data_IF_220681908416
#
_entry.id   IF_220681908416
#
_cell.length_a   1.000
_cell.length_b   1.000
_cell.length_c   1.000
_cell.angle_alpha   90.00
_cell.angle_beta   90.00
_cell.angle_gamma   90.00
#
_symmetry.space_group_name_H-M   'P 1'
#
loop_
_entity.id
_entity.type
_entity.pdbx_description
1 polymer ?
#
# COMPACT_ATOMS: atom_id res chain seq x y z
N UNK A 1 12.82 14.22 -6.98
CA UNK A 1 11.67 13.46 -7.24
C UNK A 1 10.47 13.87 -7.04
N UNK A 2 9.81 13.47 -7.91
CA UNK A 2 7.83 14.01 -7.38
C UNK A 2 7.54 13.17 -6.26
N UNK A 3 7.99 11.75 -6.35
CA UNK A 3 7.59 10.98 -5.04
C UNK A 3 8.03 11.33 -3.61
N UNK A 4 9.39 11.82 -3.56
CA UNK A 4 9.73 12.40 -2.09
C UNK A 4 9.34 14.05 -1.82
N UNK A 5 8.30 14.54 -2.82
CA UNK A 5 8.00 15.64 -2.31
C UNK A 5 6.56 15.36 -1.73
N UNK A 6 5.93 14.41 -2.11
CA UNK A 6 4.52 14.20 -1.70
C UNK A 6 4.71 13.26 -0.49
N UNK A 7 5.19 12.36 -0.36
CA UNK A 7 5.45 11.90 1.33
C UNK A 7 5.77 13.18 2.12
N UNK A 8 6.66 14.09 1.60
CA UNK A 8 6.57 15.01 2.52
C UNK A 8 5.47 15.92 3.01
N UNK A 9 5.26 16.28 1.59
CA UNK A 9 3.52 17.05 2.18
C UNK A 9 2.51 16.31 3.08
N UNK A 10 2.59 14.83 2.70
CA UNK A 10 1.67 14.29 3.32
C UNK A 10 2.29 14.50 5.29
N UNK A 11 3.06 14.04 5.20
CA UNK A 11 4.25 13.93 6.31
C UNK A 11 3.80 15.60 7.00
N UNK A 12 4.10 16.61 6.58
CA UNK A 12 3.37 17.90 7.36
C UNK A 12 2.27 18.31 7.34
N UNK A 13 1.78 17.65 6.17
CA UNK A 13 -0.17 17.54 6.22
C UNK A 13 -0.58 16.80 7.59
N UNK A 14 -0.23 16.06 8.10
CA UNK A 14 -0.47 15.47 9.57
C UNK A 14 0.07 16.27 10.07
N UNK A 15 0.60 16.82 10.53
CA UNK A 15 1.65 17.61 11.91
C UNK A 15 0.45 18.84 11.50
N UNK A 16 -0.06 19.69 10.64
CA UNK A 16 -0.37 20.68 10.75
C UNK A 16 -2.47 20.36 11.06
N UNK A 17 -2.81 18.93 10.41
CA UNK A 17 -4.04 19.12 10.80
C UNK A 17 -3.94 18.31 12.55
N UNK A 18 -2.89 17.58 13.02
CA UNK A 18 -2.96 17.00 14.26
C UNK A 18 -2.47 17.68 15.61
N UNK A 19 -1.86 18.80 15.22
CA UNK A 19 -1.03 19.69 16.15
C UNK A 19 0.13 18.43 16.05
N UNK A 20 0.85 17.69 15.70
CA UNK A 20 1.67 16.38 15.79
C UNK A 20 2.05 16.05 14.91
N UNK A 21 3.26 16.40 15.14
CA UNK A 21 4.80 16.44 13.91
C UNK A 21 5.35 14.63 14.17
N UNK A 22 4.71 13.63 13.54
CA UNK A 22 5.20 12.04 13.52
C UNK A 22 6.64 11.98 13.40
N UNK A 23 7.14 11.02 14.13
CA UNK A 23 8.35 10.46 13.32
C UNK A 23 8.93 10.21 11.81
N UNK A 24 9.31 10.93 10.99
CA UNK A 24 9.01 10.38 9.62
C UNK A 24 10.48 9.40 9.10
N UNK A 25 9.81 7.71 8.50
CA UNK A 25 11.55 7.43 8.51
C UNK A 25 11.62 7.26 6.88
N UNK A 26 12.32 7.07 6.69
CA UNK A 26 12.73 7.88 4.89
C UNK A 26 13.40 6.83 4.48
N UNK A 27 12.61 5.65 2.98
CA UNK A 27 14.23 4.73 2.55
C UNK A 27 15.30 5.70 2.33
N UNK A 28 16.07 5.05 2.97
CA UNK A 28 17.41 5.05 2.60
C UNK A 28 18.22 3.97 1.68
N UNK A 29 19.07 3.19 1.66
CA UNK A 29 19.94 2.20 1.27
C UNK A 29 18.93 0.91 1.15
N UNK A 30 18.41 0.67 1.83
CA UNK A 30 17.42 -0.23 1.51
C UNK A 30 16.43 -0.66 2.37
N UNK A 31 15.10 -1.74 2.32
CA UNK A 31 14.00 -1.30 3.19
C UNK A 31 14.38 -2.00 4.95
N UNK A 32 15.69 -2.99 4.67
CA UNK A 32 16.51 -3.52 5.84
C UNK A 32 16.53 -2.38 6.92
N UNK A 33 17.15 -1.77 6.73
CA UNK A 33 17.75 -0.61 7.28
C UNK A 33 16.79 0.10 7.86
N UNK A 34 15.52 0.97 7.07
CA UNK A 34 14.46 1.34 7.72
C UNK A 34 14.02 1.01 8.37
N UNK A 35 13.67 -0.75 8.67
CA UNK A 35 12.49 -1.03 9.07
C UNK A 35 13.79 -1.38 10.55
N UNK A 36 14.78 -1.58 10.40
CA UNK A 36 15.37 -1.71 11.92
C UNK A 36 15.28 -0.44 12.70
N UNK A 37 15.98 0.92 11.95
CA UNK A 37 15.91 1.72 12.17
C UNK A 37 14.01 2.40 12.98
N UNK A 38 13.12 1.84 12.59
CA UNK A 38 11.57 2.19 13.44
C UNK A 38 11.63 1.35 14.14
N UNK A 39 12.12 -0.18 14.17
CA UNK A 39 11.87 -1.29 14.84
C UNK A 39 11.91 -1.20 16.29
N UNK A 40 13.69 -0.28 16.72
CA UNK A 40 14.04 0.05 17.38
C UNK A 40 13.07 1.06 18.13
N UNK A 41 12.26 1.65 17.80
CA UNK A 41 11.76 2.75 18.11
C UNK A 41 10.35 2.60 18.50
N UNK A 42 9.68 1.30 17.82
CA UNK A 42 8.22 0.83 17.38
C UNK A 42 7.32 1.18 19.14
N UNK A 43 7.97 0.71 20.06
CA UNK A 43 7.49 0.96 21.25
C UNK A 43 6.81 2.24 21.73
N UNK A 44 7.68 3.25 20.74
CA UNK A 44 6.84 4.60 21.01
C UNK A 44 5.51 5.05 20.38
N UNK A 45 5.53 4.08 19.12
CA UNK A 45 3.95 4.52 18.47
C UNK A 45 2.90 3.41 18.92
N UNK A 46 1.43 3.96 18.39
CA UNK A 46 0.20 3.04 18.11
C UNK A 46 -0.17 3.28 17.16
N UNK A 47 0.48 3.41 15.85
CA UNK A 47 0.27 3.57 14.71
C UNK A 47 1.24 4.05 14.09
N UNK A 48 1.44 3.39 12.68
CA UNK A 48 1.94 4.02 11.33
C UNK A 48 1.49 3.59 10.21
N UNK A 49 1.74 5.04 9.11
CA UNK A 49 1.03 5.49 8.02
C UNK A 49 2.33 4.99 7.04
N UNK A 50 2.03 4.43 6.24
CA UNK A 50 3.15 3.78 5.48
C UNK A 50 2.82 4.84 3.83
N UNK A 51 4.09 5.07 3.21
CA UNK A 51 3.69 5.75 2.07
C UNK A 51 2.56 4.97 0.56
N UNK A 52 2.78 3.85 0.87
CA UNK A 52 2.38 2.67 -0.09
C UNK A 52 2.15 1.72 0.53
N UNK A 53 0.75 0.63 0.03
CA UNK A 53 0.69 -0.99 0.48
C UNK A 53 1.65 -1.72 0.45
N UNK A 54 2.73 -1.89 -0.45
CA UNK A 54 4.00 -2.08 -1.10
C UNK A 54 4.99 -2.30 0.86
N UNK A 55 5.02 -1.14 0.98
CA UNK A 55 5.99 -0.21 2.45
C UNK A 55 4.66 -1.12 4.11
N UNK A 56 3.72 -0.88 3.80
CA UNK A 56 2.97 -1.19 4.34
C UNK A 56 2.98 -3.08 4.43
N UNK A 57 2.90 -3.71 3.38
CA UNK A 57 2.80 -5.45 3.25
C UNK A 57 4.49 -5.38 3.88
N UNK A 58 5.41 -5.06 3.42
CA UNK A 58 6.83 -5.02 3.96
C UNK A 58 6.98 -5.18 5.11
N UNK A 59 6.46 -4.13 6.25
CA UNK A 59 6.63 -3.68 7.35
C UNK A 59 5.67 -4.56 7.85
N UNK A 60 4.74 -5.24 7.63
CA UNK A 60 3.19 -6.48 8.20
C UNK A 60 3.91 -7.64 8.20
N UNK A 61 5.15 -7.62 7.02
CA UNK A 61 5.71 -9.14 6.59
C UNK A 61 6.60 -9.34 8.02
N UNK A 62 7.76 -8.22 8.33
CA UNK A 62 8.46 -8.53 9.45
C UNK A 62 8.19 -8.28 10.68
N UNK A 63 7.44 -7.36 10.98
CA UNK A 63 6.79 -7.73 11.95
C UNK A 63 6.08 -8.94 12.98
N UNK A 64 5.03 -9.39 11.71
CA UNK A 64 5.07 -11.24 12.42
C UNK A 64 5.79 -12.11 11.97
N UNK A 65 7.29 -12.19 11.40
CA UNK A 65 8.48 -12.60 11.43
C UNK A 65 9.09 -12.80 13.04
N UNK A 66 8.76 -11.50 13.43
CA UNK A 66 8.86 -11.31 15.16
C UNK A 66 8.04 -11.38 15.67
N UNK A 67 6.88 -12.05 16.02
CA UNK A 67 5.67 -12.39 16.59
C UNK A 67 5.26 -11.22 17.05
N UNK A 68 5.79 -9.85 16.42
CA UNK A 68 4.76 -8.79 16.80
C UNK A 68 3.44 -8.13 16.49
N UNK A 69 2.34 -8.40 17.35
CA UNK A 69 0.52 -8.75 17.59
C UNK A 69 0.12 -6.89 16.80
N UNK A 70 -0.10 -7.25 15.27
CA UNK A 70 -1.07 -6.36 14.96
C UNK A 70 -2.47 -6.44 14.54
N UNK A 71 -3.89 -5.72 14.78
CA UNK A 71 -3.36 -4.04 15.04
C UNK A 71 -3.14 -4.00 16.50
N UNK A 72 -2.94 -5.18 17.71
CA UNK A 72 -3.64 -5.01 19.00
C UNK A 72 -2.74 -4.26 19.42
N UNK A 73 -0.86 -4.04 19.15
CA UNK A 73 0.48 -3.16 19.77
C UNK A 73 0.58 -2.36 18.68
N UNK A 74 0.33 -2.41 17.40
CA UNK A 74 0.37 -1.29 16.49
C UNK A 74 -0.44 -1.11 15.30
N UNK A 75 -1.40 -0.47 14.79
CA UNK A 75 -2.14 -0.12 13.85
C UNK A 75 -0.97 0.40 12.41
N UNK A 76 -1.48 -0.45 11.37
CA UNK A 76 -1.00 -0.14 9.89
C UNK A 76 -2.05 0.38 9.16
N UNK A 77 -1.42 1.74 8.10
CA UNK A 77 -2.49 1.90 7.39
C UNK A 77 -1.28 2.25 6.30
N UNK A 78 -1.47 1.60 4.76
CA UNK A 78 -1.18 2.07 3.76
C UNK A 78 -1.44 3.08 2.75
N UNK A 79 -1.73 3.17 1.77
CA UNK A 79 -1.85 3.62 0.42
C UNK A 79 -1.46 3.08 -0.82
N UNK A 80 -2.87 3.37 -1.42
CA UNK A 80 -3.04 3.09 -3.11
C UNK A 80 -4.17 1.73 -2.92
N UNK A 81 -4.54 1.11 -1.90
CA UNK A 81 -6.09 -0.01 -2.21
C UNK A 81 -5.17 -0.78 -3.38
N UNK A 82 -3.90 -1.32 -3.30
CA UNK A 82 -3.56 -2.84 -3.97
C UNK A 82 -4.07 -3.95 -3.70
N UNK A 83 -3.99 -4.82 -4.80
CA UNK A 83 -4.61 -5.70 -4.35
C UNK A 83 -3.53 -6.56 -3.46
N UNK A 84 -2.70 -6.90 -3.48
CA UNK A 84 -1.41 -7.05 -2.43
C UNK A 84 -2.52 -7.04 -1.23
N UNK A 85 -2.62 -5.89 -0.88
CA UNK A 85 -3.14 -5.19 0.90
C UNK A 85 -4.79 -5.79 1.07
N UNK A 86 -5.27 -6.26 0.19
CA UNK A 86 -6.15 -7.17 0.47
C UNK A 86 -6.12 -8.78 0.61
N UNK A 87 -5.19 -9.05 0.16
CA UNK A 87 -4.96 -10.76 0.38
C UNK A 87 -3.63 -10.48 1.18
N UNK A 88 -3.29 -9.85 1.50
CA UNK A 88 -1.81 -10.27 2.66
C UNK A 88 -2.79 -10.37 4.23
N UNK A 89 -2.26 -11.03 5.07
CA UNK A 89 -2.85 -11.48 6.18
C UNK A 89 -1.91 -11.00 7.41
N UNK A 90 -2.51 -10.42 8.41
CA UNK A 90 -3.95 -9.57 8.35
C UNK A 90 -4.07 -8.50 7.24
N UNK A 91 -4.98 -8.27 6.35
CA UNK A 91 -5.15 -7.46 5.38
C UNK A 91 -5.55 -5.83 5.95
N UNK A 92 -4.46 -5.21 4.83
CA UNK A 92 -3.78 -3.87 5.68
C UNK A 92 -5.11 -2.72 5.17
N UNK A 93 -4.93 -2.09 6.24
CA UNK A 93 -6.20 -0.73 6.18
C UNK A 93 -5.63 0.03 5.46
N UNK A 94 -6.74 0.47 4.45
CA UNK A 94 -5.94 1.53 3.09
C UNK A 94 -6.59 2.47 2.52
N UNK A 95 -5.55 3.70 2.26
CA UNK A 95 -5.91 4.74 1.87
C UNK A 95 -6.41 4.47 0.14
N UNK A 96 -7.51 4.92 -0.60
CA UNK A 96 -7.02 4.78 -1.97
C UNK A 96 -7.78 6.43 -2.59
N UNK A 97 -7.10 7.13 -3.77
CA UNK A 97 -7.82 8.22 -4.17
C UNK A 97 -8.92 7.57 -5.30
N UNK A 98 -9.87 7.76 -5.89
CA UNK A 98 -10.82 7.79 -6.66
C UNK A 98 -10.43 8.64 -7.95
N UNK A 99 -9.79 7.92 -8.87
CA UNK A 99 -8.98 7.42 -10.19
C UNK A 99 -10.37 7.90 -11.38
N UNK A 100 -11.26 7.21 -11.10
CA UNK A 100 -12.59 7.67 -12.05
C UNK A 100 -13.02 9.43 -11.61
N UNK A 101 -13.06 9.43 -10.16
CA UNK A 101 -13.36 10.61 -10.32
C UNK A 101 -12.21 11.85 -10.42
N UNK A 102 -11.24 11.85 -10.56
CA UNK A 102 -9.92 12.17 -10.62
C UNK A 102 -10.05 12.32 -12.65
N UNK A 103 -10.39 11.58 -13.33
CA UNK A 103 -10.59 11.63 -14.89
C UNK A 103 -12.13 12.25 -15.24
N UNK A 104 -12.77 12.23 -14.56
CA UNK A 104 -14.07 13.03 -15.00
C UNK A 104 -13.80 14.32 -14.58
N UNK A 105 -12.93 14.33 -13.42
CA UNK A 105 -12.44 16.13 -12.80
C UNK A 105 -11.92 16.56 -13.88
N UNK A 106 -10.83 15.91 -14.48
CA UNK A 106 -10.21 16.65 -15.29
C UNK A 106 -10.58 16.58 -16.95
N UNK A 107 -11.21 15.86 -17.09
CA UNK A 107 -12.23 16.56 -18.50
C UNK A 107 -13.00 17.70 -18.34
N UNK A 108 -13.50 17.84 -16.82
CA UNK A 108 -14.25 19.11 -16.46
C UNK A 108 -13.96 20.40 -16.59
N UNK A 109 -12.30 20.02 -15.89
CA UNK A 109 -11.49 21.38 -15.88
C UNK A 109 -11.32 21.67 -17.17
N UNK A 110 -10.84 21.02 -18.22
CA UNK A 110 -10.28 21.56 -19.59
C UNK A 110 -11.67 22.07 -20.50
N UNK A 111 -12.43 21.13 -20.19
CA UNK A 111 -13.96 21.87 -20.84
C UNK A 111 -14.22 22.95 -20.27
N UNK A 112 -13.95 23.52 -19.28
CA UNK A 112 -14.36 24.76 -18.46
C UNK A 112 -13.17 26.04 -18.80
N UNK A 113 -11.87 25.52 -18.87
CA UNK A 113 -10.45 26.46 -19.31
C UNK A 113 -10.44 26.32 -20.70
N UNK A 114 -11.32 25.61 -21.74
CA UNK A 114 -11.25 25.80 -23.21
C UNK A 114 -12.68 26.89 -23.51
N UNK A 115 -13.54 26.89 -22.50
CA UNK A 115 -14.45 28.56 -22.67
C UNK A 115 -14.57 29.28 -22.14
N UNK A 116 -13.41 29.63 -21.44
CA UNK A 116 -13.26 31.01 -20.78
C UNK A 116 -11.64 31.21 -20.37
N UNK A 117 -11.10 31.86 -21.46
CA UNK A 117 -9.66 32.41 -21.22
C UNK A 117 -9.56 33.08 -20.24
N UNK A 118 -10.28 33.84 -19.32
CA UNK A 118 -9.65 34.28 -17.97
C UNK A 118 -9.39 33.69 -17.16
N UNK A 119 -9.30 31.92 -17.16
CA UNK A 119 -8.75 31.23 -16.03
C UNK A 119 -7.52 30.78 -16.58
N UNK A 120 -6.45 30.92 -15.44
CA UNK A 120 -4.79 30.83 -15.86
C UNK A 120 -4.25 29.42 -15.06
N UNK A 121 -5.12 29.55 -13.84
CA UNK A 121 -5.35 27.91 -12.45
C UNK A 121 -6.49 27.53 -12.33
N UNK A 122 -7.00 26.01 -12.37
CA UNK A 122 -7.65 25.67 -12.01
C UNK A 122 -7.47 24.55 -11.04
N UNK A 123 -7.62 24.93 -9.62
CA UNK A 123 -7.25 23.38 -8.33
C UNK A 123 -8.52 22.94 -7.58
N UNK A 124 -8.88 21.81 -8.00
CA UNK A 124 -9.52 21.04 -7.61
C UNK A 124 -9.26 19.93 -6.45
N UNK A 125 -9.88 20.06 -5.41
CA UNK A 125 -9.88 18.57 -4.28
C UNK A 125 -10.77 17.32 -4.19
N UNK A 126 -10.14 16.49 -4.54
CA UNK A 126 -11.14 15.29 -4.60
C UNK A 126 -10.53 14.76 -3.24
N UNK A 127 -12.20 13.69 -2.66
CA UNK A 127 -11.58 12.67 -1.54
C UNK A 127 -11.26 11.91 -1.77
N UNK A 128 -10.16 11.24 -0.95
CA UNK A 128 -9.56 9.67 -0.85
C UNK A 128 -10.59 9.07 -0.08
N UNK A 129 -10.41 7.34 -0.17
CA UNK A 129 -11.55 6.76 0.53
C UNK A 129 -10.95 5.95 1.62
N UNK A 130 -11.07 5.91 2.58
CA UNK A 130 -10.31 4.80 3.86
C UNK A 130 -11.14 3.42 3.54
N UNK A 131 -10.36 2.62 3.39
CA UNK A 131 -11.19 0.72 3.67
C UNK A 131 -10.01 0.37 4.97
N UNK A 132 -10.99 0.33 6.02
CA UNK A 132 -10.88 -0.07 6.90
C UNK A 132 -10.70 -1.73 7.11
N UNK A 133 -9.42 -2.37 7.23
CA UNK A 133 -9.27 -3.94 7.43
C UNK A 133 -8.42 -4.28 8.51
N UNK A 134 -8.13 -5.79 8.55
CA UNK A 134 -7.63 -5.99 9.61
C UNK A 134 -7.01 -5.13 10.70
N UNK A 135 -5.60 -4.68 10.02
CA UNK A 135 -4.36 -3.66 10.39
C UNK A 135 -5.18 -2.69 11.06
N UNK A 136 -6.06 -2.40 11.78
CA UNK A 136 -6.71 -1.51 11.90
C UNK A 136 -8.42 -1.43 12.43
N UNK A 137 -8.54 -3.22 12.61
CA UNK A 137 -10.20 -3.64 13.40
C UNK A 137 -9.81 -3.30 14.62
N UNK A 138 -10.78 -3.34 15.21
CA UNK A 138 -11.19 -3.40 16.39
C UNK A 138 -10.34 -2.88 17.89
N UNK A 139 -9.74 -2.19 17.36
CA UNK A 139 -9.45 -1.23 18.45
C UNK A 139 -10.07 0.11 19.14
N UNK A 140 -9.87 0.78 20.06
CA UNK A 140 -10.31 1.97 20.21
C UNK A 140 -9.54 2.93 20.61
N UNK A 141 -9.85 3.91 20.17
CA UNK A 141 -9.44 5.24 19.89
C UNK A 141 -8.88 5.47 21.02
N UNK A 142 -7.53 5.96 21.70
CA UNK A 142 -7.20 6.44 22.83
C UNK A 142 -6.42 7.23 22.18
N UNK A 143 -6.52 9.31 22.90
CA UNK A 143 -5.50 9.94 22.32
C UNK A 143 -4.82 10.09 23.39
N UNK A 144 -3.29 10.14 22.70
CA UNK A 144 -2.15 10.58 23.50
C UNK A 144 -1.59 12.11 23.13
N UNK A 145 -1.00 12.61 24.03
CA UNK A 145 -0.73 14.23 23.83
C UNK A 145 1.07 13.90 23.80
N UNK A 146 1.81 13.62 23.01
CA UNK A 146 3.15 13.93 22.98
C UNK A 146 3.37 14.84 21.85
N UNK A 147 4.88 15.51 22.20
CA UNK A 147 5.47 16.59 21.25
C UNK A 147 6.21 16.26 20.63
N UNK A 148 6.35 16.96 19.19
CA UNK A 148 7.44 16.24 17.97
C UNK A 148 7.91 17.18 17.60
N UNK A 149 8.72 16.29 16.90
CA UNK A 149 10.87 16.68 15.99
C UNK A 149 10.28 16.95 14.69
N UNK A 150 10.85 17.96 13.94
CA UNK A 150 11.02 18.01 12.52
C UNK A 150 12.37 16.93 12.41
N UNK A 151 12.30 15.96 11.16
CA UNK A 151 13.12 15.33 10.55
C UNK A 151 13.76 15.64 9.25
N UNK A 152 15.00 15.78 9.00
CA UNK A 152 15.71 16.20 7.60
C UNK A 152 15.33 15.29 6.63
N UNK A 153 15.02 15.52 5.38
CA UNK A 153 14.42 14.52 4.48
C UNK A 153 16.02 13.91 3.16
N UNK A 154 16.24 12.25 3.35
CA UNK A 154 17.22 12.21 2.39
C UNK A 154 16.42 11.69 0.52
N UNK A 155 17.41 11.62 0.01
CA UNK A 155 16.99 11.46 -1.10
C UNK A 155 16.38 9.59 -1.53
N UNK A 156 14.89 9.98 -2.05
CA UNK A 156 14.22 8.66 -2.32
C UNK A 156 14.43 7.74 -3.26
N UNK A 157 15.03 6.54 -3.02
CA UNK A 157 15.48 5.29 -3.75
C UNK A 157 13.79 4.24 -3.66
N UNK A 158 12.85 4.48 -3.50
CA UNK A 158 11.95 3.75 -3.74
C UNK A 158 11.88 2.36 -4.56
N UNK A 159 12.45 2.91 -6.10
CA UNK A 159 12.38 2.01 -7.16
C UNK A 159 13.67 1.01 -7.29
N UNK A 160 14.06 1.63 -6.34
CA UNK A 160 15.77 0.66 -6.77
C UNK A 160 16.32 -0.77 -5.32
N UNK A 161 14.93 -0.46 -4.34
CA UNK A 161 15.00 -1.88 -3.48
C UNK A 161 14.26 -2.91 -4.52
N UNK A 162 15.42 -4.39 -4.28
CA UNK A 162 14.94 -5.22 -4.93
C UNK A 162 13.61 -5.97 -4.36
N UNK A 163 12.98 -5.20 -3.04
CA UNK A 163 11.84 -6.19 -2.47
C UNK A 163 10.67 -5.09 -3.13
N UNK A 164 10.66 -4.06 -2.91
CA UNK A 164 9.29 -3.36 -3.99
C UNK A 164 9.63 -3.37 -5.25
N UNK A 165 10.15 -3.73 -5.84
CA UNK A 165 10.31 -4.29 -7.17
C UNK A 165 9.29 -5.81 -7.31
N UNK A 166 9.64 -6.66 -6.46
CA UNK A 166 9.21 -8.40 -6.03
C UNK A 166 8.02 -8.00 -6.06
N UNK A 167 7.58 -7.18 -5.00
CA UNK A 167 5.83 -6.60 -4.73
C UNK A 167 5.42 -6.14 -5.57
N UNK A 168 5.63 -5.23 -6.52
CA UNK A 168 5.20 -4.34 -7.87
C UNK A 168 5.26 -5.52 -8.81
N UNK A 169 5.64 -6.41 -9.29
CA UNK A 169 5.34 -7.37 -9.82
C UNK A 169 4.86 -8.77 -9.25
N UNK A 170 4.44 -8.72 -8.17
CA UNK A 170 3.55 -9.55 -7.98
C UNK A 170 1.93 -8.94 -8.02
N UNK A 171 2.12 -7.62 -8.03
CA UNK A 171 0.82 -6.62 -7.86
C UNK A 171 0.15 -6.96 -9.16
N UNK A 172 1.04 -6.38 -10.07
CA UNK A 172 1.24 -6.93 -11.75
C UNK A 172 0.41 -7.97 -12.16
N UNK A 173 0.85 -9.13 -11.77
CA UNK A 173 0.60 -10.40 -11.86
C UNK A 173 -0.66 -10.96 -11.21
N UNK A 174 -0.85 -10.46 -9.87
CA UNK A 174 -2.41 -10.48 -9.44
C UNK A 174 -3.59 -9.63 -10.16
N UNK A 175 -3.01 -8.36 -11.09
CA UNK A 175 -4.16 -7.70 -11.56
C UNK A 175 -4.56 -8.49 -13.01
N UNK A 176 -3.46 -8.96 -13.51
CA UNK A 176 -4.18 -9.89 -14.97
C UNK A 176 -4.83 -11.07 -14.76
N UNK A 177 -4.66 -11.50 -13.13
CA UNK A 177 -5.21 -13.15 -13.14
C UNK A 177 -6.93 -12.96 -12.96
N UNK A 178 -7.32 -14.11 -13.75
CA UNK A 178 -8.77 -15.09 -13.47
C UNK A 178 -8.91 -15.16 -12.45
N UNK A 179 -10.51 -15.59 -12.18
CA UNK A 179 -10.78 -16.34 -11.10
C UNK A 179 -10.23 -17.90 -11.28
N UNK A 180 -10.31 -18.33 -12.21
CA UNK A 180 -9.38 -19.69 -12.69
C UNK A 180 -7.72 -19.69 -12.16
N UNK A 181 -7.18 -18.89 -12.71
CA UNK A 181 -5.86 -18.20 -12.46
C UNK A 181 -5.92 -18.33 -10.87
N UNK A 182 -6.33 -17.81 -9.73
CA UNK A 182 -6.66 -17.88 -8.78
C UNK A 182 -6.79 -18.95 -7.72
N UNK A 183 -7.99 -19.94 -8.32
CA UNK A 183 -8.08 -21.04 -8.28
C UNK A 183 -6.83 -22.36 -8.48
N UNK A 184 -6.07 -22.11 -9.40
CA UNK A 184 -4.72 -22.76 -9.87
C UNK A 184 -3.69 -22.29 -8.70
N UNK A 185 -3.55 -20.72 -8.34
CA UNK A 185 -2.75 -20.48 -7.30
C UNK A 185 -2.93 -21.13 -6.02
N UNK A 186 -3.96 -21.18 -5.31
CA UNK A 186 -4.71 -21.64 -4.31
C UNK A 186 -4.16 -23.34 -4.26
N UNK A 187 -4.10 -23.79 -5.48
CA UNK A 187 -3.65 -25.48 -5.84
C UNK A 187 -2.17 -25.65 -5.79
N UNK A 188 -1.21 -24.84 -6.28
CA UNK A 188 0.11 -25.13 -6.30
C UNK A 188 0.78 -24.99 -5.15
N UNK A 189 0.30 -24.59 -3.92
CA UNK A 189 1.13 -25.25 -2.46
C UNK A 189 1.12 -26.63 -2.09
N UNK A 190 -0.35 -27.06 -2.61
CA UNK A 190 -0.75 -28.59 -2.28
C UNK A 190 0.04 -29.65 -3.24
N UNK A 191 1.59 -29.33 -3.86
CA UNK A 191 2.05 -30.05 -4.92
C UNK A 191 1.36 -31.64 -5.80
N UNK A 192 0.07 -30.87 -6.52
CA UNK A 192 -0.80 -31.60 -7.26
C UNK A 192 -0.17 -31.76 -8.56
N UNK A 193 -0.37 -32.79 -9.04
CA UNK A 193 -0.31 -32.99 -10.54
C UNK A 193 -1.40 -31.60 -11.77
N UNK A 194 -0.57 -31.44 -12.59
CA UNK A 194 -1.66 -30.48 -13.77
C UNK A 194 -2.72 -31.48 -13.63
N UNK A 195 -2.86 -32.40 -14.11
CA UNK A 195 -4.08 -33.07 -14.43
C UNK A 195 -5.15 -33.21 -13.59
N UNK A 196 -4.60 -33.33 -12.16
CA UNK A 196 -5.93 -32.93 -11.28
C UNK A 196 -6.47 -31.44 -10.79
N UNK A 197 -4.93 -30.63 -10.77
CA UNK A 197 -5.36 -29.08 -10.93
C UNK A 197 -6.17 -28.85 -12.17
N UNK A 198 -6.31 -28.94 -13.14
CA UNK A 198 -7.42 -28.63 -14.19
C UNK A 198 -8.55 -29.38 -14.25
N UNK A 199 -8.52 -30.53 -13.38
CA UNK A 199 -9.63 -31.42 -13.41
C UNK A 199 -10.69 -30.22 -11.95
N UNK A 200 -9.88 -29.73 -11.20
CA UNK A 200 -10.54 -29.08 -10.35
C UNK A 200 -11.09 -27.82 -10.67
N UNK A 201 -10.47 -26.97 -11.97
CA UNK A 201 -10.62 -26.07 -12.40
C UNK A 201 -11.68 -25.98 -13.70
N UNK A 202 -12.19 -26.78 -13.49
CA UNK A 202 -12.76 -27.59 -15.24
C UNK A 202 -11.72 -26.56 -16.45
N UNK A 203 -10.70 -27.13 -16.33
CA UNK A 203 -9.93 -26.99 -17.60
C UNK A 203 -9.15 -28.00 -18.57
N UNK A 204 -8.75 -27.94 -19.31
CA UNK A 204 -7.56 -28.64 -19.71
C UNK A 204 -6.17 -28.81 -19.34
N UNK A 205 -5.38 -29.79 -19.10
CA UNK A 205 -4.39 -30.13 -18.72
C UNK A 205 -3.60 -28.81 -19.14
N UNK A 206 -3.39 -29.06 -20.60
CA UNK A 206 -2.77 -28.29 -21.38
C UNK A 206 -2.94 -26.95 -20.92
N UNK A 207 -4.14 -26.31 -21.16
CA UNK A 207 -4.45 -25.28 -20.44
C UNK A 207 -3.95 -24.14 -18.89
N UNK A 208 -4.42 -25.57 -18.28
CA UNK A 208 -3.95 -25.49 -16.31
C UNK A 208 -1.85 -25.17 -16.54
N UNK A 209 -1.37 -25.61 -17.46
CA UNK A 209 0.21 -26.05 -17.13
C UNK A 209 0.84 -24.52 -18.15
N UNK A 210 -0.04 -24.07 -19.52
CA UNK A 210 0.04 -22.44 -20.31
C UNK A 210 -0.33 -21.35 -19.04
N UNK A 211 -1.26 -21.44 -17.97
CA UNK A 211 -1.68 -20.68 -17.27
C UNK A 211 -0.20 -20.37 -16.36
N UNK A 212 -0.29 -21.43 -15.68
CA UNK A 212 0.63 -21.50 -14.62
C UNK A 212 1.85 -20.62 -15.04
N UNK A 213 2.61 -21.60 -16.61
CA UNK A 213 3.98 -20.58 -16.84
C UNK A 213 3.41 -19.46 -17.01
N UNK A 214 2.55 -18.83 -17.23
CA UNK A 214 2.51 -17.36 -17.61
C UNK A 214 2.46 -16.70 -16.45
N UNK A 215 2.04 -16.91 -14.98
CA UNK A 215 2.20 -16.14 -13.99
C UNK A 215 3.48 -16.44 -13.42
#
# INVERSE_FOLDING_TARGET
NPSASSDLWRARRFGELTGREGDVFFLGSSVNEIFDQFYEKIHRYDGVICASDYAAVSLVGRLREKNYAIPEKLYVVGYGDMFLSRLFRPSITSISDDYESFGKAALAICAMMEKNDAFSVVSVKLKSRLHIRETTENRPYLPDSRPVVPVPIPENRFFGDMEFTKLANLETMFNECDETDFMLLHLLPQELSYSVMAQQCFISETAAKYRVKKM
#
